data_IF_234107526014
#
_entry.id   IF_234107526014
#
_cell.length_a   1.000
_cell.length_b   1.000
_cell.length_c   1.000
_cell.angle_alpha   90.00
_cell.angle_beta   90.00
_cell.angle_gamma   90.00
#
_symmetry.space_group_name_H-M   'P 1'
#
loop_
_entity.id
_entity.type
_entity.pdbx_description
1 polymer ?
#
# COMPACT_ATOMS: atom_id res chain seq x y z
N UNK A 1 -0.19 -29.71 -14.07
CA UNK A 1 -0.49 -28.36 -13.20
C UNK A 1 -2.07 -27.92 -13.45
N UNK A 2 -2.40 -27.13 -12.52
CA UNK A 2 -3.97 -26.69 -12.13
C UNK A 2 -4.60 -26.04 -13.39
N UNK A 3 -5.52 -25.41 -13.39
CA UNK A 3 -6.47 -24.46 -14.43
C UNK A 3 -5.43 -23.47 -14.09
N UNK A 4 -5.29 -22.65 -12.68
CA UNK A 4 -4.91 -21.55 -12.34
C UNK A 4 -3.45 -21.52 -12.88
N UNK A 5 -2.72 -22.21 -12.53
CA UNK A 5 -1.33 -22.16 -13.06
C UNK A 5 -1.53 -22.29 -14.91
N UNK A 6 -2.57 -23.01 -15.47
CA UNK A 6 -2.44 -22.85 -16.92
C UNK A 6 -2.77 -21.88 -17.32
N UNK A 7 -3.96 -21.09 -16.20
CA UNK A 7 -4.26 -19.67 -17.36
C UNK A 7 -3.48 -18.52 -16.77
N UNK A 8 -2.57 -18.45 -15.46
CA UNK A 8 -1.29 -17.52 -15.15
C UNK A 8 -0.37 -17.73 -16.03
N UNK A 9 0.04 -18.88 -16.97
CA UNK A 9 1.31 -18.88 -17.92
C UNK A 9 0.47 -18.46 -18.99
N UNK A 10 -0.59 -18.54 -19.42
CA UNK A 10 -1.23 -18.31 -20.61
C UNK A 10 -1.37 -16.14 -20.60
N UNK A 11 -1.54 -15.72 -19.65
CA UNK A 11 -1.55 -14.76 -19.11
C UNK A 11 -0.39 -14.01 -19.49
N UNK A 12 0.91 -14.34 -19.27
CA UNK A 12 1.90 -14.36 -19.34
C UNK A 12 3.00 -14.68 -21.03
N UNK A 13 2.31 -15.62 -21.61
CA UNK A 13 2.49 -15.78 -22.97
C UNK A 13 2.70 -15.17 -23.87
N UNK A 14 3.52 -15.23 -25.07
CA UNK A 14 3.78 -14.16 -26.22
C UNK A 14 2.30 -13.60 -26.49
N UNK A 15 1.00 -14.45 -26.71
CA UNK A 15 0.02 -13.93 -26.85
C UNK A 15 -1.22 -13.94 -26.16
N UNK A 16 -0.64 -13.80 -24.86
CA UNK A 16 -1.20 -13.84 -23.32
C UNK A 16 -2.00 -11.99 -23.10
N UNK A 17 -2.76 -11.72 -22.72
CA UNK A 17 -2.63 -10.78 -22.22
C UNK A 17 -2.13 -9.85 -21.59
N UNK A 18 -0.93 -9.78 -21.14
CA UNK A 18 0.25 -8.75 -20.83
C UNK A 18 0.92 -8.64 -22.10
N UNK A 19 0.83 -9.56 -23.85
CA UNK A 19 0.95 -8.84 -24.44
C UNK A 19 0.28 -7.93 -25.22
N UNK A 20 -0.44 -7.40 -25.22
CA UNK A 20 -1.47 -6.39 -25.06
C UNK A 20 -1.40 -5.09 -24.19
N UNK A 21 -0.32 -4.80 -23.88
CA UNK A 21 0.02 -3.62 -23.28
C UNK A 21 1.39 -3.07 -23.79
N UNK A 22 1.46 -2.29 -24.27
CA UNK A 22 2.31 -1.02 -24.90
C UNK A 22 3.59 -1.69 -24.21
N UNK A 23 4.69 -2.01 -24.83
CA UNK A 23 5.98 -2.06 -24.24
C UNK A 23 6.06 -3.63 -23.60
N UNK A 24 5.80 -4.20 -23.67
CA UNK A 24 5.41 -5.50 -23.12
C UNK A 24 6.88 -6.62 -23.43
N UNK A 25 7.76 -7.23 -23.23
CA UNK A 25 8.45 -8.47 -23.37
C UNK A 25 8.56 -9.24 -23.18
N UNK A 26 7.73 -10.17 -23.57
CA UNK A 26 7.54 -11.67 -23.13
C UNK A 26 9.22 -11.99 -22.65
N UNK A 27 9.37 -12.96 -21.33
CA UNK A 27 10.25 -13.11 -20.56
C UNK A 27 9.77 -14.51 -20.09
N UNK A 28 10.59 -15.54 -20.36
CA UNK A 28 10.79 -16.89 -19.84
C UNK A 28 10.42 -17.24 -18.08
N UNK A 29 11.26 -16.21 -17.39
CA UNK A 29 11.66 -16.10 -16.21
C UNK A 29 10.79 -15.75 -15.52
N UNK A 30 10.02 -14.39 -16.55
CA UNK A 30 8.86 -13.71 -15.82
C UNK A 30 7.29 -14.58 -15.58
N UNK A 31 7.35 -15.26 -16.61
CA UNK A 31 6.28 -15.96 -16.89
C UNK A 31 6.05 -18.02 -15.67
N UNK A 32 7.59 -18.03 -15.79
CA UNK A 32 7.81 -19.04 -14.50
C UNK A 32 7.71 -18.55 -13.12
N UNK A 33 7.82 -17.29 -12.96
CA UNK A 33 8.11 -16.68 -11.25
C UNK A 33 6.18 -16.76 -11.12
N UNK A 34 5.70 -16.03 -11.87
CA UNK A 34 3.83 -15.90 -11.79
C UNK A 34 3.17 -17.26 -11.29
N UNK A 35 3.88 -18.66 -12.68
CA UNK A 35 3.34 -19.88 -12.48
C UNK A 35 3.60 -19.93 -10.88
N UNK A 36 4.89 -20.66 -10.88
CA UNK A 36 5.31 -20.63 -9.38
C UNK A 36 4.76 -20.09 -8.05
N UNK A 37 4.28 -18.69 -8.36
CA UNK A 37 4.30 -18.19 -7.16
C UNK A 37 1.91 -18.47 -6.95
N UNK A 38 1.38 -18.95 -8.45
CA UNK A 38 0.28 -19.16 -8.30
C UNK A 38 0.31 -21.10 -7.90
N UNK A 39 0.88 -21.67 -7.99
CA UNK A 39 1.16 -23.00 -7.76
C UNK A 39 1.20 -22.61 -5.84
N UNK A 40 2.21 -22.01 -5.71
CA UNK A 40 2.30 -21.50 -4.04
C UNK A 40 1.40 -21.41 -3.12
N UNK A 41 0.35 -20.79 -3.55
CA UNK A 41 -1.07 -19.74 -3.51
C UNK A 41 -1.55 -21.21 -3.50
N UNK A 42 -2.42 -21.49 -4.36
CA UNK A 42 -2.75 -22.69 -4.53
C UNK A 42 -2.39 -23.88 -3.37
N UNK A 43 -1.10 -24.23 -3.25
CA UNK A 43 -1.32 -25.70 -2.13
C UNK A 43 -0.67 -25.34 -1.05
N UNK A 44 -0.91 -23.73 -0.76
CA UNK A 44 -0.73 -23.27 0.44
C UNK A 44 1.32 -23.68 1.03
N UNK A 45 1.65 -23.66 0.09
CA UNK A 45 3.55 -23.27 0.34
C UNK A 45 3.87 -22.44 -0.04
N UNK A 46 5.33 -22.05 0.72
CA UNK A 46 5.86 -21.07 1.06
C UNK A 46 7.16 -20.73 -0.55
N UNK A 47 7.27 -20.04 -0.97
CA UNK A 47 7.86 -19.74 -2.01
C UNK A 47 8.93 -18.76 -2.08
N UNK A 48 10.09 -18.87 -2.08
CA UNK A 48 11.21 -17.97 -1.98
C UNK A 48 11.60 -17.90 -3.12
N UNK A 49 12.30 -16.65 -4.43
CA UNK A 49 12.40 -16.66 -5.35
C UNK A 49 13.69 -15.34 -5.87
N UNK A 50 14.24 -15.47 -6.43
CA UNK A 50 15.76 -14.36 -6.40
C UNK A 50 15.71 -14.34 -7.91
N UNK A 51 15.65 -12.78 -8.60
CA UNK A 51 15.34 -12.35 -9.69
C UNK A 51 16.46 -11.44 -9.71
N UNK A 52 17.02 -11.20 -11.31
CA UNK A 52 17.74 -10.00 -11.28
C UNK A 52 16.74 -8.41 -11.50
N UNK A 53 17.12 -7.54 -11.43
CA UNK A 53 16.90 -6.01 -11.33
C UNK A 53 16.10 -6.49 -13.23
N UNK A 54 14.76 -5.86 -12.93
CA UNK A 54 14.44 -5.05 -14.48
C UNK A 54 13.52 -6.54 -15.43
N UNK A 55 13.68 -7.78 -14.26
CA UNK A 55 12.76 -8.59 -14.79
C UNK A 55 11.50 -9.04 -14.86
N UNK A 56 10.54 -8.09 -14.21
CA UNK A 56 9.74 -7.65 -14.21
C UNK A 56 8.88 -8.69 -13.07
N UNK A 57 9.54 -8.53 -11.78
CA UNK A 57 9.31 -9.25 -10.46
C UNK A 57 7.62 -8.89 -10.53
N UNK A 58 7.59 -7.24 -10.31
CA UNK A 58 5.72 -7.10 -9.70
C UNK A 58 5.00 -7.48 -10.26
N UNK A 59 4.94 -7.79 -11.42
CA UNK A 59 4.02 -8.58 -13.08
C UNK A 59 3.68 -9.64 -12.21
N UNK A 60 5.28 -10.43 -12.30
CA UNK A 60 4.71 -11.56 -11.78
C UNK A 60 4.45 -12.36 -10.58
N UNK A 61 4.35 -11.37 -9.19
CA UNK A 61 4.09 -11.58 -7.79
C UNK A 61 2.20 -10.67 -8.23
N UNK A 62 2.08 -9.87 -8.23
CA UNK A 62 0.82 -9.13 -8.63
C UNK A 62 -0.18 -9.63 -9.68
N UNK A 63 -0.14 -10.41 -10.51
CA UNK A 63 -0.89 -10.87 -11.37
C UNK A 63 -1.76 -12.27 -10.47
N UNK A 64 -1.01 -13.17 -10.61
CA UNK A 64 -1.53 -14.17 -9.50
C UNK A 64 -2.18 -13.67 -8.01
N UNK A 65 -1.09 -13.13 -7.56
CA UNK A 65 -1.85 -12.81 -5.96
C UNK A 65 -3.22 -11.84 -6.35
N UNK A 66 -3.52 -11.18 -7.24
CA UNK A 66 -4.92 -10.31 -7.00
C UNK A 66 -5.76 -11.47 -7.63
N UNK A 67 -5.79 -12.31 -8.64
CA UNK A 67 -6.53 -13.35 -9.38
C UNK A 67 -7.03 -14.34 -8.35
N UNK A 68 -6.41 -15.06 -6.95
CA UNK A 68 -6.04 -15.73 -6.14
C UNK A 68 -7.39 -15.32 -4.84
N UNK A 69 -6.52 -13.45 -4.90
CA UNK A 69 -7.31 -13.02 -3.90
C UNK A 69 -8.96 -13.00 -3.79
N UNK A 70 -9.16 -12.25 -4.81
CA UNK A 70 -10.58 -12.10 -5.45
C UNK A 70 -11.22 -13.54 -5.91
N UNK A 71 -10.74 -14.18 -6.14
CA UNK A 71 -11.47 -15.85 -6.60
C UNK A 71 -11.89 -16.50 -5.39
N UNK A 72 -10.81 -16.73 -4.37
CA UNK A 72 -10.84 -17.05 -3.03
C UNK A 72 -11.42 -16.20 -1.93
N UNK A 73 -11.75 -15.09 -1.90
CA UNK A 73 -12.30 -14.19 -1.43
C UNK A 73 -10.79 -13.80 -0.13
N UNK A 74 -10.17 -13.98 -0.32
CA UNK A 74 -8.94 -13.76 0.95
C UNK A 74 -8.00 -12.60 0.26
N UNK A 75 -7.12 -11.98 1.59
CA UNK A 75 -6.42 -10.43 1.18
C UNK A 75 -5.35 -10.87 1.14
N UNK A 76 -4.94 -10.50 -0.29
CA UNK A 76 -3.45 -10.20 -0.44
C UNK A 76 -2.90 -8.85 0.23
N UNK A 77 -1.66 -9.57 1.17
CA UNK A 77 -0.46 -8.48 1.42
C UNK A 77 0.51 -8.11 1.17
N UNK A 78 0.67 -7.30 -0.13
CA UNK A 78 1.96 -6.91 -0.51
C UNK A 78 3.14 -5.80 0.63
N UNK A 79 3.91 -6.40 0.94
CA UNK A 79 4.94 -5.76 1.37
C UNK A 79 6.40 -5.36 1.14
N UNK A 80 6.53 -4.17 0.89
CA UNK A 80 7.88 -3.64 -0.01
C UNK A 80 9.18 -3.08 1.15
N UNK A 81 9.91 -2.82 0.75
CA UNK A 81 10.67 -1.72 1.75
C UNK A 81 10.70 -0.52 1.73
N UNK A 82 10.19 -0.08 1.06
CA UNK A 82 10.30 1.69 0.91
C UNK A 82 8.77 2.50 0.54
N UNK A 83 8.33 3.35 0.98
CA UNK A 83 7.10 4.17 0.40
C UNK A 83 7.34 4.20 -1.04
N UNK A 84 8.70 4.47 -1.77
CA UNK A 84 8.37 5.00 -3.13
C UNK A 84 7.97 3.62 -3.89
N UNK A 85 8.41 2.64 -3.60
CA UNK A 85 7.91 1.61 -4.42
C UNK A 85 6.35 0.94 -3.39
N UNK A 86 5.62 1.50 -2.20
CA UNK A 86 4.33 1.61 -2.15
C UNK A 86 3.84 2.09 -2.91
N UNK A 87 4.28 2.99 -3.52
CA UNK A 87 3.55 4.59 -4.45
C UNK A 87 3.61 4.24 -5.57
N UNK A 88 4.64 3.94 -5.82
CA UNK A 88 4.52 2.85 -7.49
C UNK A 88 3.38 2.15 -7.55
N UNK A 89 3.50 1.00 -6.94
CA UNK A 89 2.73 -0.37 -7.18
C UNK A 89 0.81 0.28 -6.55
N UNK A 90 0.80 1.19 -6.23
CA UNK A 90 -0.10 2.19 -5.99
C UNK A 90 -1.06 2.79 -6.72
N UNK A 91 -0.43 3.34 -7.86
CA UNK A 91 -0.45 4.58 -8.68
C UNK A 91 0.05 4.65 -10.02
N UNK A 92 0.14 3.29 -10.09
CA UNK A 92 1.02 2.67 -11.46
C UNK A 92 0.23 1.40 -11.89
N UNK A 93 1.58 0.51 -11.27
CA UNK A 93 1.08 -1.20 -11.45
C UNK A 93 0.26 -1.41 -11.20
N UNK A 94 -0.77 -1.63 -9.99
CA UNK A 94 -2.17 -2.14 -9.78
C UNK A 94 -2.89 -1.50 -10.17
N UNK A 95 -3.36 -0.23 -10.53
CA UNK A 95 -4.37 0.62 -11.51
C UNK A 95 -4.33 -0.35 -12.72
N UNK A 96 -3.23 -0.56 -13.48
CA UNK A 96 -3.04 -0.76 -14.87
C UNK A 96 -3.21 -1.98 -15.19
N UNK A 97 -2.93 -3.07 -13.98
CA UNK A 97 -3.58 -4.17 -13.81
C UNK A 97 -5.17 -4.49 -13.88
N UNK A 98 -5.43 -3.92 -12.79
CA UNK A 98 -7.32 -3.61 -12.95
C UNK A 98 -7.78 -3.54 -14.15
N UNK A 99 -7.43 -2.81 -14.80
CA UNK A 99 -7.79 -2.22 -16.24
C UNK A 99 -7.68 -3.69 -17.08
N UNK A 100 -6.51 -4.30 -17.39
CA UNK A 100 -5.98 -4.79 -17.88
C UNK A 100 -6.86 -6.37 -17.66
N UNK A 101 -6.94 -6.88 -16.26
CA UNK A 101 -7.44 -8.50 -15.87
C UNK A 101 -8.94 -8.23 -16.21
N UNK A 102 -9.35 -7.57 -15.78
CA UNK A 102 -11.13 -6.78 -16.09
C UNK A 102 -11.57 -7.36 -14.51
N UNK A 103 -10.89 -7.66 -13.78
CA UNK A 103 -11.24 -7.85 -12.27
C UNK A 103 -11.63 -6.58 -11.44
N UNK A 104 -13.08 -6.47 -10.88
CA UNK A 104 -13.33 -5.23 -9.90
C UNK A 104 -12.57 -5.53 -8.57
N UNK A 105 -11.77 -5.28 -7.57
CA UNK A 105 -10.77 -5.51 -6.64
C UNK A 105 -10.71 -4.23 -6.15
N UNK A 106 -10.86 -4.01 -4.60
CA UNK A 106 -10.51 -2.82 -3.32
C UNK A 106 -8.97 -2.98 -3.49
N UNK A 107 -8.14 -2.57 -3.36
CA UNK A 107 -6.69 -2.10 -3.08
C UNK A 107 -6.58 -0.88 -2.01
N UNK A 108 -5.88 -0.81 -1.39
CA UNK A 108 -5.22 0.60 -0.33
C UNK A 108 -4.05 0.27 -0.37
N UNK A 109 -3.38 1.51 0.38
CA UNK A 109 -2.34 1.81 0.63
C UNK A 109 -1.97 2.11 2.25
N UNK A 110 -1.18 1.14 3.16
CA UNK A 110 -1.15 1.91 4.55
C UNK A 110 0.30 1.90 4.81
N UNK A 111 0.00 3.61 5.54
CA UNK A 111 1.72 3.84 5.88
C UNK A 111 1.39 3.92 7.14
N UNK A 112 2.74 4.11 7.54
CA UNK A 112 2.75 4.60 8.80
C UNK A 112 2.11 5.66 9.41
N UNK A 113 1.42 5.90 10.79
CA UNK A 113 0.55 6.97 10.67
C UNK A 113 1.61 8.48 10.82
N UNK A 114 3.25 8.02 11.22
CA UNK A 114 3.78 9.57 11.36
C UNK A 114 3.50 10.03 9.77
N UNK A 115 3.02 9.50 8.69
CA UNK A 115 2.69 9.77 7.05
C UNK A 115 1.67 10.71 7.06
N UNK A 116 0.69 10.87 8.20
CA UNK A 116 -0.85 11.56 7.64
C UNK A 116 -0.65 12.41 8.64
N UNK A 117 -1.26 13.25 8.20
CA UNK A 117 -1.87 14.65 8.76
C UNK A 117 -3.04 14.50 10.04
N UNK A 118 -2.74 14.92 10.96
CA UNK A 118 -3.73 15.09 11.72
C UNK A 118 -4.77 16.25 12.16
N UNK A 119 -5.63 16.49 11.71
CA UNK A 119 -6.47 17.67 11.34
C UNK A 119 -6.80 18.65 12.38
N UNK A 120 -6.84 18.02 13.33
CA UNK A 120 -7.12 18.75 15.02
C UNK A 120 -5.45 19.46 15.20
N UNK A 121 -4.42 18.69 14.86
CA UNK A 121 -2.72 19.38 14.97
C UNK A 121 -2.70 20.50 13.91
N UNK A 122 -3.24 20.35 13.18
CA UNK A 122 -3.22 21.16 11.57
C UNK A 122 -3.99 22.15 11.70
N UNK A 123 -5.48 22.72 12.24
CA UNK A 123 -6.16 23.47 12.85
C UNK A 123 -5.78 24.02 14.11
N UNK A 124 -4.88 23.39 14.94
CA UNK A 124 -4.66 24.29 16.21
C UNK A 124 -3.00 24.86 15.52
N UNK A 125 -2.16 24.80 14.38
CA UNK A 125 -1.14 24.99 14.23
C UNK A 125 -1.40 26.44 13.12
N UNK A 126 -2.99 26.18 12.82
CA UNK A 126 -3.08 27.50 11.56
C UNK A 126 -3.23 28.48 12.95
N UNK A 127 -3.80 28.06 14.01
CA UNK A 127 -4.36 29.25 14.80
C UNK A 127 -2.90 29.94 15.67
N UNK A 128 -1.79 28.76 15.83
CA UNK A 128 -1.04 29.60 16.44
C UNK A 128 0.24 29.86 15.87
N UNK A 129 0.44 29.86 14.14
CA UNK A 129 0.88 30.05 13.17
C UNK A 129 2.09 31.30 13.01
N UNK A 130 1.38 32.17 13.94
CA UNK A 130 2.44 32.87 14.06
C UNK A 130 3.65 33.44 15.29
N UNK A 131 3.19 32.21 16.50
CA UNK A 131 4.29 31.57 17.57
C UNK A 131 4.97 30.27 17.34
N UNK A 132 4.53 29.54 16.26
CA UNK A 132 5.06 28.37 16.07
C UNK A 132 6.25 28.74 14.89
N UNK A 133 5.86 29.09 14.47
CA UNK A 133 6.83 29.11 12.20
C UNK A 133 7.39 30.60 12.30
N UNK A 134 8.16 30.34 11.41
CA UNK A 134 9.34 31.42 10.56
C UNK A 134 8.05 31.64 9.24
N UNK A 135 8.16 33.18 8.52
CA UNK A 135 7.39 33.43 7.30
C UNK A 135 7.42 32.31 6.03
N UNK A 136 8.32 31.81 6.05
CA UNK A 136 8.45 30.71 4.91
C UNK A 136 8.06 29.38 5.76
N UNK A 137 8.03 28.79 6.56
CA UNK A 137 7.00 28.08 7.31
C UNK A 137 6.03 27.92 7.55
N UNK A 138 5.17 29.23 7.58
CA UNK A 138 3.91 29.67 7.67
C UNK A 138 3.32 29.71 6.17
N UNK A 139 3.96 29.95 5.08
CA UNK A 139 3.61 30.09 3.75
C UNK A 139 3.47 28.73 3.26
N UNK A 140 4.28 27.70 4.05
CA UNK A 140 4.29 26.01 3.87
C UNK A 140 3.10 25.24 4.45
N UNK A 141 2.97 25.69 5.91
CA UNK A 141 1.60 25.49 6.45
C UNK A 141 0.17 25.85 5.77
N UNK A 142 0.21 27.19 5.15
CA UNK A 142 -0.97 27.51 4.50
C UNK A 142 -1.34 26.87 3.23
N UNK A 143 -0.16 26.11 2.55
CA UNK A 143 -0.52 25.39 1.10
C UNK A 143 -0.81 24.16 1.28
N UNK A 144 0.02 23.64 2.56
CA UNK A 144 -0.95 22.55 3.35
C UNK A 144 -2.08 22.39 3.78
N UNK A 145 -2.50 23.52 4.35
CA UNK A 145 -3.68 23.51 4.90
C UNK A 145 -4.82 23.78 3.17
N UNK A 146 -4.69 24.41 2.76
CA UNK A 146 -5.46 25.02 1.26
C UNK A 146 -5.63 23.31 0.70
N UNK A 147 -4.69 22.88 0.47
CA UNK A 147 -4.63 21.42 -0.01
C UNK A 147 -5.61 20.74 0.44
N UNK A 148 -5.24 20.13 1.73
CA UNK A 148 -5.96 19.41 2.64
C UNK A 148 -7.62 19.42 2.19
N UNK A 149 -8.01 20.84 2.25
CA UNK A 149 -9.36 21.22 2.01
C UNK A 149 -9.92 20.86 0.75
N UNK A 150 -8.70 21.30 -0.21
CA UNK A 150 -9.62 21.13 -1.87
C UNK A 150 -9.40 19.35 -1.74
N UNK A 151 -8.40 18.72 -1.95
CA UNK A 151 -8.19 17.81 -2.54
C UNK A 151 -8.38 16.94 -1.64
N UNK A 152 -8.98 17.21 -0.24
CA UNK A 152 -9.27 15.58 0.47
C UNK A 152 -8.36 14.44 0.64
N UNK A 153 -6.84 14.91 0.69
CA UNK A 153 -5.94 13.61 0.43
C UNK A 153 -5.06 14.67 1.87
N UNK A 154 -4.12 13.51 2.06
CA UNK A 154 -3.58 13.91 3.79
C UNK A 154 -2.43 13.29 4.53
N UNK A 155 -1.76 12.48 3.20
CA UNK A 155 -0.47 12.15 3.58
C UNK A 155 0.46 13.38 2.85
N UNK A 156 1.71 12.63 3.38
CA UNK A 156 2.96 13.56 3.62
C UNK A 156 3.13 13.45 1.82
N UNK A 157 2.97 12.30 0.91
CA UNK A 157 3.88 11.97 -0.61
C UNK A 157 2.40 12.45 -1.06
N UNK A 158 1.18 12.57 -0.74
CA UNK A 158 0.12 13.26 -1.38
C UNK A 158 0.63 14.69 -2.13
N UNK A 159 0.86 15.54 -1.09
CA UNK A 159 1.69 17.27 -1.31
C UNK A 159 2.61 17.26 -2.67
N UNK A 160 2.04 17.95 -3.51
CA UNK A 160 2.93 18.26 -5.06
C UNK A 160 4.20 19.02 -4.70
N UNK A 161 4.50 19.88 -3.26
CA UNK A 161 5.53 21.03 -3.08
C UNK A 161 6.55 19.95 -1.83
N UNK A 162 7.45 20.73 -1.22
CA UNK A 162 8.51 20.41 -0.34
C UNK A 162 7.80 20.37 0.80
N UNK A 163 7.80 19.43 1.96
CA UNK A 163 7.34 20.26 2.75
C UNK A 163 8.48 20.17 3.80
N UNK A 164 8.59 21.14 4.71
CA UNK A 164 9.71 21.34 6.07
C UNK A 164 9.69 20.63 6.98
N UNK A 165 10.44 20.20 7.35
CA UNK A 165 10.39 18.73 8.46
C UNK A 165 9.94 19.29 9.64
N UNK A 166 10.49 20.68 10.25
CA UNK A 166 9.75 21.28 11.49
C UNK A 166 7.98 21.39 11.60
N UNK A 167 7.37 21.95 10.16
CA UNK A 167 6.08 22.16 9.91
C UNK A 167 5.32 20.84 9.82
N UNK A 168 6.02 19.58 9.36
CA UNK A 168 5.54 18.25 9.54
C UNK A 168 5.71 17.70 10.58
N UNK A 169 6.38 18.18 11.30
CA UNK A 169 6.96 17.59 12.88
C UNK A 169 5.03 17.84 13.78
N UNK A 170 4.87 19.53 13.63
CA UNK A 170 4.10 19.81 14.32
C UNK A 170 2.16 19.41 13.61
N UNK A 171 2.25 18.61 12.40
CA UNK A 171 1.06 18.99 11.98
C UNK A 171 0.56 17.16 11.82
N UNK A 172 1.61 16.15 11.62
CA UNK A 172 1.01 14.48 11.45
C UNK A 172 0.96 13.87 12.56
N UNK A 173 0.04 13.03 12.68
CA UNK A 173 -0.57 11.88 13.38
C UNK A 173 0.18 11.54 14.19
N UNK A 174 0.22 11.46 15.77
CA UNK A 174 1.47 11.17 16.78
C UNK A 174 0.82 10.14 17.31
N UNK A 175 1.90 8.84 17.60
CA UNK A 175 1.69 7.74 18.40
C UNK A 175 1.21 8.36 19.78
N UNK A 176 0.83 7.18 20.70
CA UNK A 176 -0.42 7.67 22.05
C UNK A 176 -0.76 8.55 22.30
N UNK A 177 -0.85 10.00 21.45
CA UNK A 177 -1.95 11.02 21.26
C UNK A 177 -2.88 10.61 20.17
N UNK A 178 -2.92 9.91 19.25
CA UNK A 178 -3.54 9.43 18.42
C UNK A 178 -4.74 8.31 18.95
N UNK A 179 -5.68 8.35 19.97
CA UNK A 179 -6.49 7.23 20.15
C UNK A 179 -8.19 7.75 19.54
N UNK A 180 -8.71 6.34 19.13
CA UNK A 180 -9.76 6.62 19.48
C UNK A 180 -10.84 7.54 20.27
N UNK A 181 -10.47 7.73 21.75
CA UNK A 181 -10.79 8.87 22.92
C UNK A 181 -10.61 10.41 22.81
N UNK A 182 -9.63 10.52 21.88
CA UNK A 182 -8.64 11.86 22.19
C UNK A 182 -9.39 12.50 20.89
N UNK A 183 -9.34 11.71 19.32
CA UNK A 183 -9.95 12.13 18.43
C UNK A 183 -11.82 11.96 18.35
N UNK A 184 -11.96 11.58 19.43
CA UNK A 184 -13.79 11.70 19.34
C UNK A 184 -14.33 10.51 18.77
N UNK A 185 -14.04 9.75 18.63
CA UNK A 185 -14.46 8.28 18.20
C UNK A 185 -15.02 7.77 16.51
N UNK A 186 -15.84 9.09 16.27
CA UNK A 186 -16.72 9.44 14.95
C UNK A 186 -16.15 10.36 13.87
N UNK A 187 -14.71 10.98 14.25
CA UNK A 187 -14.13 11.71 13.54
C UNK A 187 -13.80 11.45 11.86
N UNK A 188 -15.13 11.25 11.21
CA UNK A 188 -14.65 11.08 9.96
C UNK A 188 -13.79 11.67 9.02
N UNK A 189 -13.14 13.08 9.75
CA UNK A 189 -11.93 13.64 8.61
C UNK A 189 -10.52 13.11 9.48
N UNK A 190 -10.10 12.06 10.07
CA UNK A 190 -8.50 11.47 10.32
C UNK A 190 -8.55 10.85 9.50
N UNK A 191 -7.55 11.18 8.54
CA UNK A 191 -6.62 10.47 7.31
C UNK A 191 -6.06 9.12 7.44
N UNK A 192 -5.72 8.87 8.84
CA UNK A 192 -5.22 7.68 9.29
C UNK A 192 -6.71 6.86 9.53
N UNK A 193 -7.66 7.01 10.35
CA UNK A 193 -8.38 6.15 10.39
C UNK A 193 -9.26 5.69 9.15
N UNK A 194 -9.46 6.64 8.26
CA UNK A 194 -10.15 6.32 7.22
C UNK A 194 -9.26 5.49 6.57
N UNK A 195 -8.16 5.65 5.86
CA UNK A 195 -7.31 4.81 5.32
C UNK A 195 -7.11 3.29 6.77
N UNK A 196 -7.13 2.93 7.81
CA UNK A 196 -7.32 1.72 8.86
C UNK A 196 -9.13 1.28 8.08
N UNK A 197 -10.03 2.14 8.12
CA UNK A 197 -11.33 1.08 7.57
C UNK A 197 -10.99 1.43 6.32
N UNK A 198 -10.96 1.63 4.92
CA UNK A 198 -10.09 1.08 3.51
C UNK A 198 -9.24 0.15 3.52
N UNK A 199 -8.42 -0.25 4.70
CA UNK A 199 -7.79 -1.30 4.74
C UNK A 199 -8.38 -2.79 5.18
N UNK A 200 -9.47 -3.10 5.85
CA UNK A 200 -9.75 -3.94 6.31
C UNK A 200 -11.34 -3.96 5.05
N UNK A 201 -12.07 -3.00 4.17
CA UNK A 201 -12.45 -3.89 2.93
C UNK A 201 -11.90 -3.96 1.57
N UNK A 202 -10.76 -4.03 1.90
CA UNK A 202 -9.61 -4.26 0.92
C UNK A 202 -9.08 -5.36 0.48
N UNK A 203 -9.27 -5.78 -0.77
CA UNK A 203 -8.74 -7.47 -1.18
C UNK A 203 -7.63 -7.63 -1.73
N UNK A 204 -6.27 -5.87 -2.17
CA UNK A 204 -4.95 -6.05 -1.89
C UNK A 204 -4.64 -4.68 -1.14
N UNK A 205 -3.69 -4.98 0.08
CA UNK A 205 -2.82 -4.37 0.66
C UNK A 205 -1.87 -3.71 0.54
N UNK A 206 -1.41 -2.89 0.44
CA UNK A 206 -0.21 -2.35 0.16
C UNK A 206 0.58 -1.83 1.42
N UNK A 207 1.91 -1.91 1.96
CA UNK A 207 2.72 -1.87 3.29
C UNK A 207 3.53 -2.07 2.90
N UNK A 208 4.99 -0.99 4.14
CA UNK A 208 6.33 -1.67 4.26
C UNK A 208 6.32 -2.39 5.18
N UNK A 209 7.86 -3.22 5.03
CA UNK A 209 7.73 -4.08 5.87
C UNK A 209 8.09 -4.11 7.48
N UNK A 210 8.47 -2.71 7.90
CA UNK A 210 7.85 -2.40 9.31
C UNK A 210 6.87 -2.08 9.83
N UNK A 211 5.82 -1.78 9.08
CA UNK A 211 4.09 -1.52 9.23
C UNK A 211 3.69 -3.52 9.17
N UNK A 212 3.97 -3.92 8.41
CA UNK A 212 4.03 -5.25 8.13
C UNK A 212 4.48 -6.33 9.65
N UNK A 213 5.61 -6.13 10.21
CA UNK A 213 5.55 -6.67 11.24
C UNK A 213 5.22 -6.11 12.40
N UNK A 214 4.75 -4.59 12.62
CA UNK A 214 4.36 -3.90 13.57
C UNK A 214 2.45 -4.67 14.20
N UNK A 215 2.06 -4.43 12.84
CA UNK A 215 0.43 -4.74 12.61
C UNK A 215 0.70 -7.10 12.84
N UNK A 216 1.53 -7.06 12.37
CA UNK A 216 1.84 -8.45 12.71
C UNK A 216 1.68 -8.74 14.77
N UNK A 217 2.72 -7.93 15.26
CA UNK A 217 3.06 -8.51 16.07
C UNK A 217 1.80 -7.69 16.97
N UNK A 218 0.55 -7.13 16.59
CA UNK A 218 -0.56 -6.54 17.18
C UNK A 218 -1.24 -7.52 17.30
N UNK A 219 -1.74 -8.80 16.26
CA UNK A 219 -2.02 -9.84 15.64
C UNK A 219 -1.67 -10.88 16.92
N UNK A 220 -0.12 -11.19 16.85
CA UNK A 220 -0.01 -12.11 18.13
C UNK A 220 -0.47 -11.58 19.30
N UNK A 221 -0.46 -10.70 20.17
CA UNK A 221 -0.85 -10.33 21.15
C UNK A 221 -2.24 -10.27 21.86
N UNK A 222 -3.16 -9.48 20.74
CA UNK A 222 -4.38 -8.72 21.25
C UNK A 222 -5.46 -9.82 20.74
N UNK A 223 -5.17 -11.07 19.44
CA UNK A 223 -6.61 -11.51 19.13
C UNK A 223 -7.45 -10.61 17.81
N UNK A 224 -7.25 -9.38 17.91
CA UNK A 224 -7.96 -8.54 17.32
C UNK A 224 -6.89 -7.65 16.32
N UNK A 225 -6.17 -8.83 15.29
CA UNK A 225 -5.76 -8.09 14.10
C UNK A 225 -6.16 -7.33 13.44
N UNK A 226 -5.40 -6.53 12.62
CA UNK A 226 -5.92 -5.63 11.35
C UNK A 226 -5.40 -7.10 10.31
N UNK A 227 -4.63 -8.11 10.19
CA UNK A 227 -4.38 -9.24 9.28
C UNK A 227 -5.20 -10.25 9.48
N UNK A 228 -6.08 -11.13 9.10
CA UNK A 228 -6.33 -12.23 9.12
C UNK A 228 -6.03 -13.96 9.25
N UNK A 229 -6.35 -14.53 9.52
CA UNK A 229 -5.76 -16.33 9.41
C UNK A 229 -5.86 -16.43 8.42
N UNK A 230 -6.36 -15.99 7.29
CA UNK A 230 -6.68 -16.64 6.04
C UNK A 230 -5.85 -15.70 4.89
N UNK A 231 -5.42 -14.44 5.15
CA UNK A 231 -4.65 -13.75 4.21
C UNK A 231 -3.55 -14.27 3.73
N UNK A 232 -2.97 -13.76 2.79
CA UNK A 232 -1.47 -14.34 2.33
C UNK A 232 -0.52 -13.06 1.98
N UNK A 233 0.93 -13.05 2.45
CA UNK A 233 1.76 -12.14 2.62
C UNK A 233 2.80 -12.04 0.70
N UNK A 234 3.19 -11.31 0.40
CA UNK A 234 3.98 -10.87 -0.14
C UNK A 234 4.61 -10.42 0.14
N UNK A 235 6.84 -10.94 0.43
CA UNK A 235 7.26 -9.69 0.58
C UNK A 235 8.58 -9.49 -0.73
N UNK A 236 8.36 -8.32 -1.24
CA UNK A 236 8.75 -7.18 -2.41
C UNK A 236 9.71 -7.06 -1.44
N UNK A 237 11.67 -7.79 -2.54
CA UNK A 237 13.19 -7.21 -1.88
C UNK A 237 12.99 -8.15 -0.58
N UNK A 238 13.20 -8.86 -0.33
CA UNK A 238 12.42 -9.82 1.30
C UNK A 238 13.82 -9.56 2.33
N UNK A 239 14.96 -9.35 0.72
CA UNK A 239 16.64 -9.18 1.71
C UNK A 239 16.57 -8.23 2.19
N UNK A 240 16.10 -7.28 2.20
CA UNK A 240 15.94 -5.85 3.36
C UNK A 240 14.92 -6.48 4.62
N UNK A 241 14.55 -8.07 4.94
CA UNK A 241 13.69 -7.72 6.18
C UNK A 241 14.32 -8.49 7.25
N UNK A 242 15.04 -7.72 8.06
CA UNK A 242 16.12 -8.00 9.57
C UNK A 242 15.28 -8.24 10.61
#
# INVERSE_FOLDING_TARGET
MSEFTDEIKGIFSHTGLLAETEGFEFRPQQQQMAVDVADSLENGKHFIVEGPTGVGKSLAYLVPSILYAVRNERKAIISTCTINLQEQLINKDIPELAKLLGVDFKYEILKGRNNYICTKRLNKAMIEKSSLFMTSEQQTLQKIYDFVNRDGKGTRQDMPFPIDDNVWSEIFAEEGVCTQKSCGGEDTNCFYQQAKQRMKDADLLVLNHHLFFTLFGFYERESEGYLYFNDFVIFDEAHTVE
#
